data_IF_975479720841
#
_entry.id   IF_975479720841
#
_cell.length_a   1.000
_cell.length_b   1.000
_cell.length_c   1.000
_cell.angle_alpha   90.00
_cell.angle_beta   90.00
_cell.angle_gamma   90.00
#
_symmetry.space_group_name_H-M   'P 1'
#
loop_
_entity.id
_entity.type
_entity.pdbx_description
1 polymer ?
#
# COMPACT_ATOMS: atom_id res chain seq x y z
N UNK A 1 -12.83 12.37 -13.52
CA UNK A 1 -11.28 12.41 -12.88
C UNK A 1 -10.60 11.61 -13.08
N UNK A 2 -9.28 11.00 -13.99
CA UNK A 2 -8.41 10.22 -13.97
C UNK A 2 -8.59 9.49 -12.71
N UNK A 3 -8.65 8.31 -12.50
CA UNK A 3 -8.49 7.02 -11.44
C UNK A 3 -7.33 6.88 -11.16
N UNK A 4 -6.59 6.82 -9.85
CA UNK A 4 -5.63 6.75 -9.17
C UNK A 4 -4.78 5.29 -9.82
N UNK A 5 -3.49 5.59 -10.32
CA UNK A 5 -2.68 4.31 -10.46
C UNK A 5 -1.92 3.87 -9.18
N UNK A 6 -2.84 2.16 -9.02
CA UNK A 6 -2.54 1.63 -7.63
C UNK A 6 -0.73 0.83 -8.24
N UNK A 7 -0.07 0.86 -7.19
CA UNK A 7 0.31 -0.40 -6.71
C UNK A 7 0.38 -1.06 -5.40
N UNK A 8 1.24 -2.41 -5.04
CA UNK A 8 0.86 -3.53 -4.24
C UNK A 8 2.74 -3.80 -4.20
N UNK A 9 3.39 -3.78 -3.17
CA UNK A 9 4.29 -4.20 -3.13
C UNK A 9 3.92 -5.13 -2.02
N UNK A 10 4.27 -6.62 -2.04
CA UNK A 10 4.03 -7.72 -1.13
C UNK A 10 2.81 -8.55 -1.28
N UNK A 11 2.22 -8.34 -2.80
CA UNK A 11 1.09 -9.09 -2.93
C UNK A 11 1.05 -10.58 -2.60
N UNK A 12 1.04 -10.74 -1.16
CA UNK A 12 1.13 -11.94 -0.45
C UNK A 12 -0.13 -12.17 -0.40
N UNK A 13 -0.59 -13.08 1.33
CA UNK A 13 -2.00 -13.96 1.31
C UNK A 13 -2.61 -12.39 1.15
N UNK A 14 -3.08 -11.34 2.20
CA UNK A 14 -3.61 -9.65 2.24
C UNK A 14 -3.05 -9.29 1.01
N UNK A 15 -2.28 -9.08 0.31
CA UNK A 15 -2.34 -8.22 -0.46
C UNK A 15 -2.76 -8.60 -2.03
N UNK A 16 -2.68 -10.19 -2.22
CA UNK A 16 -3.99 -10.73 -3.37
C UNK A 16 -4.95 -10.44 -3.14
N UNK A 17 -5.76 -10.60 -2.03
CA UNK A 17 -7.24 -10.20 -1.95
C UNK A 17 -7.65 -8.48 -2.16
N UNK A 18 -6.43 -8.03 -1.91
CA UNK A 18 -6.67 -6.61 -1.62
C UNK A 18 -6.84 -6.02 -3.55
N UNK A 19 -5.61 -6.78 -4.08
CA UNK A 19 -5.63 -6.56 -5.63
C UNK A 19 -6.63 -7.10 -6.03
N UNK A 20 -7.56 -8.01 -5.99
CA UNK A 20 -8.75 -8.45 -6.14
C UNK A 20 -9.89 -7.76 -6.64
N UNK A 21 -10.08 -6.96 -5.09
CA UNK A 21 -10.94 -6.50 -4.57
C UNK A 21 -10.50 -5.02 -6.00
N UNK A 22 -9.34 -4.32 -5.64
CA UNK A 22 -9.43 -3.35 -6.39
C UNK A 22 -9.41 -3.69 -7.81
N UNK A 23 -9.11 -4.77 -8.30
CA UNK A 23 -9.37 -4.99 -10.22
C UNK A 23 -10.71 -4.81 -10.00
N UNK A 24 -11.49 -5.81 -9.34
CA UNK A 24 -13.41 -5.37 -9.45
C UNK A 24 -13.96 -4.05 -9.17
N UNK A 25 -13.10 -3.02 -8.84
CA UNK A 25 -13.69 -1.52 -8.86
C UNK A 25 -12.83 -1.16 -10.11
N UNK A 26 -12.22 -1.35 -10.93
CA UNK A 26 -11.70 -0.83 -11.83
C UNK A 26 -10.41 -0.53 -12.35
N UNK A 27 -9.14 -0.81 -11.03
CA UNK A 27 -8.19 0.10 -10.83
C UNK A 27 -7.52 -0.25 -11.81
N UNK A 28 -6.05 0.37 -12.20
CA UNK A 28 -5.10 -0.44 -12.70
C UNK A 28 -4.09 -0.64 -11.57
N UNK A 29 -3.68 -1.90 -11.24
CA UNK A 29 -2.74 -2.23 -10.03
C UNK A 29 -1.54 -2.75 -10.53
N UNK A 30 -0.08 -1.99 -10.26
CA UNK A 30 0.96 -2.42 -10.79
C UNK A 30 2.00 -3.47 -9.18
N UNK A 31 2.04 -4.63 -9.49
CA UNK A 31 2.42 -5.19 -8.61
C UNK A 31 3.98 -5.72 -8.60
N UNK A 32 4.68 -6.01 -7.30
CA UNK A 32 5.90 -6.40 -7.10
C UNK A 32 6.10 -7.25 -6.01
N UNK A 33 6.56 -8.87 -5.58
CA UNK A 33 6.94 -9.49 -4.64
C UNK A 33 8.43 -10.08 -4.93
N UNK A 34 9.45 -9.88 -4.19
CA UNK A 34 10.32 -10.82 -4.23
C UNK A 34 10.33 -12.49 -4.72
N UNK A 35 9.15 -12.69 -4.01
CA UNK A 35 8.40 -14.02 -4.09
C UNK A 35 7.79 -14.63 -5.66
N UNK A 36 8.10 -15.19 -6.38
CA UNK A 36 8.22 -14.92 -7.63
C UNK A 36 6.57 -15.91 -7.85
N UNK A 37 6.88 -17.07 -6.75
CA UNK A 37 4.99 -17.64 -6.87
C UNK A 37 4.35 -16.53 -6.27
N UNK A 38 4.38 -15.29 -5.47
CA UNK A 38 3.64 -15.05 -4.69
C UNK A 38 3.16 -13.99 -6.20
N UNK A 39 3.95 -13.53 -6.77
CA UNK A 39 4.47 -12.36 -7.91
C UNK A 39 3.28 -13.12 -8.85
N UNK A 40 2.91 -14.57 -9.14
CA UNK A 40 2.66 -14.97 -10.07
C UNK A 40 1.10 -15.19 -9.98
N UNK A 41 0.80 -15.76 -9.05
CA UNK A 41 -0.46 -15.82 -8.80
C UNK A 41 -1.19 -14.19 -8.63
N UNK A 42 -0.50 -13.16 -8.39
CA UNK A 42 -1.13 -11.61 -8.10
C UNK A 42 -0.76 -10.95 -10.00
N UNK A 43 0.01 -11.85 -10.96
CA UNK A 43 -0.05 -11.28 -12.60
C UNK A 43 -1.57 -11.90 -13.00
N UNK A 44 -1.85 -13.05 -12.57
CA UNK A 44 -2.99 -13.98 -12.96
C UNK A 44 -4.07 -13.48 -12.24
N UNK A 45 -4.10 -12.60 -11.64
CA UNK A 45 -5.09 -12.16 -10.80
C UNK A 45 -5.56 -10.66 -11.52
N UNK A 46 -4.55 -10.50 -12.32
CA UNK A 46 -4.57 -9.11 -13.52
C UNK A 46 -3.61 -7.79 -12.73
N UNK A 47 -3.16 -8.23 -12.17
CA UNK A 47 -2.06 -7.20 -11.73
C UNK A 47 -1.13 -7.24 -12.60
N UNK A 48 -0.70 -5.99 -12.98
CA UNK A 48 0.46 -5.64 -14.00
C UNK A 48 2.47 -5.44 -13.10
N UNK A 49 3.04 -6.63 -13.97
CA UNK A 49 4.19 -7.27 -13.01
C UNK A 49 5.51 -5.64 -13.41
N UNK A 50 5.73 -5.52 -12.43
CA UNK A 50 7.20 -4.61 -12.02
C UNK A 50 8.37 -5.17 -11.61
N UNK A 51 9.63 -4.77 -12.10
CA UNK A 51 10.71 -5.68 -11.73
C UNK A 51 11.46 -4.93 -10.91
N UNK A 52 10.88 -4.10 -10.00
CA UNK A 52 11.38 -3.49 -8.80
C UNK A 52 10.29 -2.83 -8.17
N UNK A 53 10.35 -2.46 -6.57
CA UNK A 53 9.64 -1.40 -6.03
C UNK A 53 9.64 0.03 -6.75
N UNK A 54 11.31 0.32 -7.20
CA UNK A 54 11.18 1.75 -7.58
C UNK A 54 10.03 2.06 -9.06
N UNK A 55 10.18 0.50 -10.15
CA UNK A 55 8.85 0.61 -11.08
C UNK A 55 7.77 1.05 -10.33
N UNK A 56 7.25 0.40 -9.34
CA UNK A 56 6.10 0.19 -8.90
C UNK A 56 5.83 1.88 -8.67
N UNK A 57 6.83 2.30 -8.10
CA UNK A 57 6.83 4.10 -7.36
C UNK A 57 6.54 4.48 -9.28
N UNK A 58 7.25 4.56 -10.48
CA UNK A 58 7.23 5.35 -11.21
C UNK A 58 5.79 5.31 -12.09
N UNK A 59 4.72 3.83 -11.89
CA UNK A 59 3.72 3.68 -12.55
C UNK A 59 2.61 4.04 -11.16
N UNK A 60 2.75 4.36 -10.48
CA UNK A 60 1.73 4.95 -9.39
C UNK A 60 1.78 5.73 -8.93
N UNK A 61 0.00 6.11 -8.34
CA UNK A 61 -0.21 7.72 -7.92
C UNK A 61 -0.03 7.38 -6.10
N UNK A 62 -0.45 5.66 -6.18
CA UNK A 62 -0.77 5.10 -4.25
C UNK A 62 0.03 3.93 -4.50
N UNK A 63 0.60 3.92 -3.18
CA UNK A 63 1.24 2.53 -3.07
C UNK A 63 0.73 1.77 -1.69
N UNK A 64 0.65 0.94 -1.85
CA UNK A 64 -0.46 -0.13 -0.64
C UNK A 64 1.20 -0.98 -0.68
N UNK A 65 1.37 -1.61 0.61
CA UNK A 65 2.88 -2.11 1.14
C UNK A 65 2.36 -2.90 2.19
N UNK A 66 2.48 -4.21 1.79
CA UNK A 66 2.15 -5.11 2.60
C UNK A 66 2.69 -6.08 2.99
N UNK A 67 4.01 -6.10 3.12
CA UNK A 67 4.97 -7.05 3.34
C UNK A 67 4.98 -7.65 4.38
N UNK A 68 6.18 -8.95 5.20
CA UNK A 68 5.90 -9.38 6.22
C UNK A 68 6.36 -8.19 7.91
N UNK A 69 7.73 -7.63 7.51
CA UNK A 69 8.03 -6.96 8.77
C UNK A 69 8.77 -5.61 8.46
N UNK A 70 8.99 -5.12 9.27
CA UNK A 70 9.82 -3.86 9.16
C UNK A 70 10.88 -3.40 8.11
N UNK A 71 11.78 -4.18 7.99
CA UNK A 71 12.77 -4.55 8.14
C UNK A 71 12.39 -4.31 6.51
N UNK A 72 11.49 -5.37 6.05
CA UNK A 72 11.01 -5.78 4.62
C UNK A 72 10.37 -4.22 3.99
N UNK A 73 9.72 -3.54 4.46
CA UNK A 73 9.04 -2.05 4.74
C UNK A 73 10.23 -1.61 4.29
N UNK A 74 11.14 -0.92 4.52
CA UNK A 74 12.38 -0.13 4.61
C UNK A 74 13.08 -0.45 3.58
N UNK A 75 13.54 -2.22 3.31
CA UNK A 75 13.86 -2.31 1.89
C UNK A 75 13.11 -1.87 0.44
N UNK A 76 11.65 -1.99 0.98
CA UNK A 76 11.28 -1.55 -0.24
C UNK A 76 10.55 -0.69 -0.61
N UNK A 77 11.09 0.53 0.04
CA UNK A 77 10.37 1.91 -0.06
C UNK A 77 11.49 2.94 0.20
N UNK A 78 12.76 2.56 1.41
CA UNK A 78 13.84 3.46 0.95
C UNK A 78 15.38 3.33 -0.02
N UNK A 79 15.70 2.03 0.18
CA UNK A 79 16.83 1.71 -1.17
C UNK A 79 16.82 2.40 -1.85
N UNK A 80 17.63 2.29 -3.01
CA UNK A 80 18.27 2.93 -4.61
C UNK A 80 17.20 2.46 -5.52
N UNK A 81 16.55 1.16 -5.41
CA UNK A 81 15.49 0.40 -5.96
C UNK A 81 14.10 0.60 -5.55
N UNK A 82 14.22 1.50 -4.31
CA UNK A 82 12.98 1.55 -3.57
C UNK A 82 11.74 2.30 -4.19
N UNK A 83 10.62 1.87 -3.60
CA UNK A 83 9.66 2.93 -4.18
C UNK A 83 9.62 4.38 -4.36
N UNK A 84 9.91 4.96 -3.08
CA UNK A 84 10.42 6.58 -2.78
C UNK A 84 11.53 7.18 -4.01
N UNK A 85 12.05 5.94 -4.48
CA UNK A 85 13.32 6.22 -5.59
C UNK A 85 12.41 6.88 -7.02
N UNK A 86 11.28 6.04 -7.12
CA UNK A 86 10.66 5.93 -8.32
C UNK A 86 9.37 6.95 -8.40
N UNK A 87 8.74 7.25 -7.32
CA UNK A 87 7.17 7.70 -7.19
C UNK A 87 7.58 9.33 -7.18
N UNK A 88 6.81 9.71 -7.96
CA UNK A 88 6.67 11.34 -8.23
C UNK A 88 5.96 12.17 -6.89
N UNK A 89 6.17 13.24 -6.75
CA UNK A 89 5.42 13.76 -5.70
C UNK A 89 4.40 14.26 -5.77
N UNK A 90 3.27 14.44 -4.40
CA UNK A 90 1.78 14.27 -4.74
C UNK A 90 1.35 12.68 -4.54
N UNK A 91 1.56 11.58 -4.72
CA UNK A 91 1.42 10.63 -4.19
C UNK A 91 1.17 10.30 -3.25
N UNK A 92 1.14 9.04 -2.83
CA UNK A 92 0.37 8.61 -0.93
C UNK A 92 0.89 7.29 -1.47
N UNK A 93 1.75 6.69 -0.09
CA UNK A 93 1.98 5.26 0.29
C UNK A 93 1.35 4.59 1.66
N UNK A 94 0.68 3.93 1.56
CA UNK A 94 -0.02 3.58 2.68
C UNK A 94 0.46 1.75 3.02
N UNK A 95 1.03 1.90 4.45
CA UNK A 95 1.94 0.85 5.25
C UNK A 95 1.00 0.09 5.75
N UNK A 96 0.22 -0.85 5.47
CA UNK A 96 -0.51 -1.84 5.81
C UNK A 96 0.40 -3.25 6.50
N UNK A 97 1.59 -3.35 6.64
CA UNK A 97 2.19 -3.63 7.51
C UNK A 97 2.33 -4.19 9.17
N UNK A 98 2.92 -4.41 9.62
CA UNK A 98 2.65 -4.23 10.72
C UNK A 98 4.27 -3.60 11.17
N UNK A 99 4.17 -2.57 11.67
CA UNK A 99 5.44 -1.69 11.76
C UNK A 99 5.61 -1.12 13.28
N UNK A 100 7.11 -0.71 13.53
CA UNK A 100 6.67 0.39 15.10
C UNK A 100 6.86 1.41 15.19
N UNK A 101 6.14 2.13 15.91
CA UNK A 101 5.59 3.76 15.85
C UNK A 101 6.85 4.41 15.97
N UNK A 102 8.44 4.28 15.67
CA UNK A 102 9.54 4.95 15.61
C UNK A 102 9.72 4.58 14.02
N UNK A 103 9.60 3.81 13.85
CA UNK A 103 9.67 2.78 12.11
C UNK A 103 8.79 3.59 11.24
N UNK A 104 7.38 3.83 11.44
CA UNK A 104 6.36 4.86 10.90
C UNK A 104 6.44 5.97 10.92
N UNK A 105 6.81 6.47 12.11
CA UNK A 105 7.08 8.17 11.67
C UNK A 105 8.48 8.43 11.11
N UNK A 106 9.51 7.92 10.82
CA UNK A 106 10.90 7.49 10.27
C UNK A 106 10.03 7.60 8.60
N UNK A 107 9.53 6.68 8.63
CA UNK A 107 8.55 6.34 6.86
C UNK A 107 7.89 7.68 6.46
N UNK A 108 7.26 8.53 7.33
CA UNK A 108 6.53 9.50 7.37
C UNK A 108 7.64 10.28 6.92
N UNK A 109 8.33 11.14 7.60
CA UNK A 109 9.33 11.93 7.20
C UNK A 109 10.21 11.95 6.02
N UNK A 110 10.53 10.76 5.88
CA UNK A 110 11.75 10.36 4.62
C UNK A 110 10.14 10.77 3.02
N UNK A 111 9.07 10.32 3.35
CA UNK A 111 8.03 10.40 2.48
C UNK A 111 7.94 11.79 1.71
N UNK A 112 7.53 12.58 3.24
CA UNK A 112 7.45 13.95 3.35
C UNK A 112 8.38 14.58 2.55
N UNK A 113 9.79 14.65 2.57
CA UNK A 113 10.88 14.63 2.13
C UNK A 113 10.60 15.22 0.77
N UNK A 114 10.04 14.06 0.18
CA UNK A 114 9.14 13.99 -1.60
C UNK A 114 8.69 14.46 -1.77
N UNK A 115 7.82 15.05 -0.92
CA UNK A 115 6.73 15.45 -1.23
C UNK A 115 4.96 14.23 -1.32
N UNK A 116 5.89 13.35 -0.77
CA UNK A 116 4.90 12.27 -1.32
C UNK A 116 4.21 12.08 0.50
N UNK A 117 2.50 11.76 0.44
CA UNK A 117 1.53 11.19 1.50
C UNK A 117 2.10 9.91 2.28
N UNK A 118 2.12 10.04 3.62
CA UNK A 118 2.32 8.69 4.09
C UNK A 118 1.06 8.22 4.76
N UNK A 119 0.84 7.00 4.91
CA UNK A 119 -0.16 6.34 5.75
C UNK A 119 0.49 5.55 6.92
N UNK A 120 0.44 5.14 8.29
CA UNK A 120 0.28 4.23 8.70
C UNK A 120 -1.04 3.31 8.81
N UNK A 121 -1.47 2.43 8.32
CA UNK A 121 -2.42 1.60 7.74
C UNK A 121 -2.68 0.13 8.27
N UNK A 122 -2.18 -0.68 9.66
CA UNK A 122 -2.73 -1.50 9.88
C UNK A 122 -4.26 -2.53 9.67
N UNK A 123 -4.38 -3.22 9.31
CA UNK A 123 -5.22 -3.88 8.90
C UNK A 123 -5.52 -5.33 9.11
N UNK A 124 -7.15 -5.36 10.12
CA UNK A 124 -7.39 -6.56 11.01
C UNK A 124 -8.46 -6.92 10.09
N UNK A 125 -8.89 -7.89 10.91
CA UNK A 125 -9.92 -9.57 10.88
C UNK A 125 -9.25 -10.77 10.11
N UNK A 126 -8.49 -10.28 9.98
CA UNK A 126 -7.49 -11.59 9.15
C UNK A 126 -7.58 -12.11 7.63
N UNK A 127 -7.77 -12.67 7.28
CA UNK A 127 -7.73 -13.56 5.98
C UNK A 127 -9.43 -13.65 5.30
N UNK A 128 -10.07 -14.37 5.92
CA UNK A 128 -11.09 -14.34 5.91
C UNK A 128 -11.91 -12.75 5.55
N UNK A 129 -12.27 -12.09 6.20
CA UNK A 129 -12.21 -10.70 6.28
C UNK A 129 -11.54 -9.85 4.42
N UNK A 130 -10.34 -10.42 3.91
CA UNK A 130 -9.61 -9.89 3.39
C UNK A 130 -10.66 -10.39 2.06
N UNK A 131 -10.52 -11.82 2.18
CA UNK A 131 -11.11 -12.61 0.98
C UNK A 131 -12.79 -11.91 0.15
N UNK A 132 -13.20 -11.42 1.47
CA UNK A 132 -14.76 -11.18 1.87
C UNK A 132 -14.65 -9.44 1.29
N UNK A 133 -13.74 -8.68 1.44
CA UNK A 133 -13.67 -7.25 1.11
C UNK A 133 -14.46 -6.34 2.83
N UNK A 134 -13.93 -6.83 3.70
CA UNK A 134 -14.39 -6.39 5.05
C UNK A 134 -13.47 -6.27 6.25
N UNK A 135 -11.83 -6.21 5.75
CA UNK A 135 -11.14 -5.66 6.74
C UNK A 135 -11.31 -4.15 7.40
N UNK A 136 -11.05 -4.07 8.58
CA UNK A 136 -10.67 -2.97 9.09
C UNK A 136 -9.45 -2.43 9.21
N UNK A 137 -9.61 -1.29 8.45
CA UNK A 137 -8.12 -0.98 8.45
C UNK A 137 -8.30 0.27 9.98
N UNK A 138 -6.60 0.60 10.56
CA UNK A 138 -6.56 1.60 11.61
C UNK A 138 -5.63 2.46 11.46
N UNK A 139 -6.30 3.64 10.69
CA UNK A 139 -5.64 4.46 9.42
C UNK A 139 -5.12 5.80 10.64
N UNK A 140 -3.71 5.77 11.16
CA UNK A 140 -2.43 7.07 11.20
C UNK A 140 -2.17 7.78 9.90
N UNK A 141 -2.61 9.06 9.71
CA UNK A 141 -1.86 10.49 8.85
C UNK A 141 -2.85 11.36 8.89
N UNK A 142 -2.56 12.04 8.29
CA UNK A 142 -3.58 13.80 7.87
C UNK A 142 -4.56 13.70 7.70
N UNK A 143 -5.80 14.00 8.32
CA UNK A 143 -7.22 14.52 8.21
C UNK A 143 -7.06 14.19 5.98
N UNK A 144 -7.05 14.99 5.78
CA UNK A 144 -7.00 15.22 4.47
C UNK A 144 -6.17 13.74 3.16
N UNK A 145 -5.05 13.34 3.75
CA UNK A 145 -4.27 11.93 3.30
C UNK A 145 -5.47 11.01 3.57
N UNK A 146 -6.30 10.41 4.62
CA UNK A 146 -6.95 9.17 5.40
C UNK A 146 -8.15 9.97 4.23
N UNK A 147 -9.10 10.73 4.22
CA UNK A 147 -10.04 10.78 3.32
C UNK A 147 -9.81 11.05 1.90
N UNK A 148 -9.19 11.44 1.23
CA UNK A 148 -8.42 10.70 -0.14
C UNK A 148 -8.16 9.29 -0.08
N UNK A 149 -7.99 8.77 0.33
CA UNK A 149 -7.79 7.20 1.11
C UNK A 149 -8.63 6.52 0.55
N UNK A 150 -9.68 6.88 1.64
CA UNK A 150 -11.09 6.30 1.44
C UNK A 150 -12.17 5.64 0.42
N UNK A 151 -11.91 5.95 -0.30
CA UNK A 151 -12.23 5.33 -2.04
C UNK A 151 -11.81 4.13 -2.26
N UNK A 152 -10.43 3.95 -1.72
CA UNK A 152 -9.47 3.25 -1.85
C UNK A 152 -9.61 1.41 -1.03
N UNK A 153 -9.62 2.56 0.22
CA UNK A 153 -9.69 1.38 1.39
C UNK A 153 -10.95 0.80 0.96
N UNK A 154 -12.41 1.80 0.78
CA UNK A 154 -13.80 1.08 0.55
C UNK A 154 -13.67 -0.38 -0.39
N UNK A 155 -12.52 -0.32 -1.37
CA UNK A 155 -12.61 -1.58 -2.21
C UNK A 155 -12.49 -2.64 -1.68
N UNK A 156 -11.89 -2.84 -0.45
CA UNK A 156 -11.23 -4.29 0.61
C UNK A 156 -11.80 -4.06 1.82
N UNK A 157 -11.95 -2.87 2.52
CA UNK A 157 -12.43 -2.75 3.93
C UNK A 157 -14.47 -2.11 4.15
N UNK A 158 -14.40 -2.63 4.68
CA UNK A 158 -16.22 -2.27 5.77
C UNK A 158 -16.01 -1.06 6.24
N UNK A 159 -14.69 -1.41 7.20
CA UNK A 159 -14.51 -0.12 8.31
C UNK A 159 -13.20 0.80 8.09
N UNK A 160 -13.02 1.68 8.04
CA UNK A 160 -11.51 2.87 8.38
C UNK A 160 -11.88 3.65 9.41
N UNK A 161 -11.14 3.42 10.47
CA UNK A 161 -11.14 4.76 11.38
C UNK A 161 -9.67 4.99 11.48
N UNK A 162 -10.17 6.54 11.64
CA UNK A 162 -8.84 7.42 11.89
C UNK A 162 -8.33 7.66 13.06
N UNK A 163 -7.15 7.32 13.34
CA UNK A 163 -6.73 6.70 14.85
C UNK A 163 -5.76 7.94 15.47
N UNK A 164 -5.81 9.22 14.16
CA UNK A 164 -5.07 10.16 15.02
C UNK A 164 -3.63 10.37 13.54
N UNK A 165 -2.64 11.09 13.78
CA UNK A 165 -1.42 10.97 13.00
C UNK A 165 -0.96 9.73 13.07
N UNK A 166 0.53 9.79 12.29
CA UNK A 166 0.88 8.60 12.02
C UNK A 166 1.37 7.95 13.08
N UNK A 167 1.74 6.47 13.54
CA UNK A 167 1.53 5.66 14.72
C UNK A 167 1.05 5.96 16.21
N UNK A 168 -0.75 6.40 15.84
CA UNK A 168 -1.27 6.73 17.04
C UNK A 168 -1.80 4.87 17.11
#
# INVERSE_FOLDING_TARGET
MAQDRIGIIGPGRMGLAMLKHLKKAGFNVTVYDVNEAQLGKAIDAGGIEAGSPREVGENSDYIIVGVGFEPEVYACLTNETGALSGMAAGGTIAVCSTASVGGVQDLEQRCGEKGISFLDAPIARGRWAADEGTLLALVGGTVETVERSRPIFATFCSDIEHMGAVGH
#
